data_IF_099257470925
#
_entry.id   IF_099257470925
#
_cell.length_a   1.000
_cell.length_b   1.000
_cell.length_c   1.000
_cell.angle_alpha   90.00
_cell.angle_beta   90.00
_cell.angle_gamma   90.00
#
_symmetry.space_group_name_H-M   'P 1'
#
loop_
_entity.id
_entity.type
_entity.pdbx_description
1 polymer ?
#
# COMPACT_ATOMS: atom_id res chain seq x y z
N UNK A 1 11.92 22.10 -19.21
CA UNK A 1 10.84 20.38 -19.53
C UNK A 1 10.85 19.45 -18.42
N UNK A 2 12.20 19.11 -18.36
CA UNK A 2 12.25 18.01 -17.35
C UNK A 2 12.28 18.11 -15.53
N UNK A 3 11.81 19.50 -14.86
CA UNK A 3 11.40 19.98 -13.96
C UNK A 3 9.86 18.64 -14.00
N UNK A 4 8.97 19.75 -15.04
CA UNK A 4 7.60 19.66 -15.02
C UNK A 4 7.53 17.79 -15.29
N UNK A 5 7.96 16.74 -15.76
CA UNK A 5 7.83 15.48 -16.07
C UNK A 5 8.27 14.85 -14.26
N UNK A 6 9.05 15.14 -14.18
CA UNK A 6 9.65 15.11 -13.02
C UNK A 6 8.60 15.29 -11.55
N UNK A 7 7.81 16.29 -11.66
CA UNK A 7 6.77 16.53 -10.47
C UNK A 7 5.72 15.76 -10.88
N UNK A 8 4.89 15.47 -12.26
CA UNK A 8 4.20 14.73 -12.67
C UNK A 8 4.19 12.68 -12.38
N UNK A 9 5.55 12.70 -12.46
CA UNK A 9 5.87 11.48 -11.89
C UNK A 9 5.78 11.22 -10.13
N UNK A 10 6.10 12.00 -9.78
CA UNK A 10 5.88 12.29 -8.19
C UNK A 10 4.30 11.85 -8.03
N UNK A 11 3.67 13.07 -8.17
CA UNK A 11 2.05 13.32 -7.97
C UNK A 11 1.42 11.58 -8.18
N UNK A 12 1.88 11.06 -9.71
CA UNK A 12 1.55 9.63 -10.05
C UNK A 12 1.60 8.76 -9.01
N UNK A 13 3.06 8.36 -8.95
CA UNK A 13 3.66 7.44 -7.30
C UNK A 13 2.93 7.49 -6.15
N UNK A 14 2.31 9.02 -5.74
CA UNK A 14 1.77 8.79 -4.52
C UNK A 14 0.11 9.05 -4.40
N UNK A 15 -0.36 9.18 -5.54
CA UNK A 15 -1.53 8.98 -5.99
C UNK A 15 -1.65 7.35 -6.15
N UNK A 16 -1.22 6.51 -6.65
CA UNK A 16 -1.10 5.37 -7.13
C UNK A 16 -0.82 4.69 -5.42
N UNK A 17 -0.02 5.16 -4.66
CA UNK A 17 0.60 4.54 -3.33
C UNK A 17 -0.47 4.76 -2.50
N UNK A 18 -1.50 5.47 -2.32
CA UNK A 18 -2.86 5.74 -1.79
C UNK A 18 -3.98 5.17 -2.06
N UNK A 19 -3.90 5.12 -3.70
CA UNK A 19 -5.22 4.57 -4.18
C UNK A 19 -4.64 2.55 -3.27
N UNK A 20 -3.36 2.41 -3.50
CA UNK A 20 -3.52 0.78 -3.51
C UNK A 20 -3.84 0.58 -1.50
N UNK A 21 -2.90 1.56 -1.12
CA UNK A 21 -3.37 1.77 0.60
C UNK A 21 -4.74 1.81 1.02
N UNK A 22 -5.88 2.26 -0.06
CA UNK A 22 -7.42 2.27 0.16
C UNK A 22 -7.65 0.59 -0.28
N UNK A 23 -7.49 0.20 -1.04
CA UNK A 23 -7.35 -1.22 -1.57
C UNK A 23 -7.55 -2.10 -0.76
N UNK A 24 -6.16 -1.95 -0.27
CA UNK A 24 -5.90 -3.07 1.09
C UNK A 24 -6.56 -2.89 2.33
N UNK A 25 -7.25 -1.29 2.45
CA UNK A 25 -8.08 -1.17 3.91
C UNK A 25 -9.14 -2.04 3.58
N UNK A 26 -9.95 -1.84 2.48
CA UNK A 26 -11.43 -2.51 1.86
C UNK A 26 -11.33 -3.49 2.08
N UNK A 27 -9.96 -4.07 1.38
CA UNK A 27 -10.16 -5.99 1.57
C UNK A 27 -9.46 -6.11 3.00
N UNK A 28 -9.09 -5.44 4.23
CA UNK A 28 -8.97 -5.97 5.33
C UNK A 28 -10.43 -5.86 5.97
N UNK A 29 -11.04 -4.82 6.20
CA UNK A 29 -12.15 -4.12 6.68
C UNK A 29 -13.22 -5.67 6.03
N UNK A 30 -13.22 -6.40 4.80
CA UNK A 30 -13.97 -7.14 4.30
C UNK A 30 -13.50 -8.56 4.75
N UNK A 31 -12.26 -8.93 4.92
CA UNK A 31 -12.18 -9.99 5.95
C UNK A 31 -12.39 -10.20 7.29
N UNK A 32 -12.30 -8.58 8.17
CA UNK A 32 -12.91 -8.38 9.62
C UNK A 32 -14.35 -8.65 9.71
N UNK A 33 -15.03 -8.42 8.37
CA UNK A 33 -16.51 -8.34 8.61
C UNK A 33 -16.81 -9.75 8.01
N UNK A 34 -16.10 -10.29 7.26
CA UNK A 34 -16.32 -11.42 6.91
C UNK A 34 -16.01 -12.37 7.91
N UNK A 35 -15.37 -12.50 8.41
CA UNK A 35 -14.92 -13.27 9.91
C UNK A 35 -15.88 -13.01 10.85
N UNK A 36 -16.16 -12.24 11.09
CA UNK A 36 -17.57 -12.46 12.06
C UNK A 36 -18.58 -12.73 11.43
N UNK A 37 -18.71 -13.09 10.15
CA UNK A 37 -19.92 -13.11 9.71
C UNK A 37 -19.84 -14.83 8.66
N UNK A 38 -21.30 -15.16 7.80
CA UNK A 38 -20.84 -16.50 7.54
C UNK A 38 -20.41 -16.78 6.01
N UNK A 39 -19.13 -15.88 5.83
CA UNK A 39 -18.66 -15.89 4.83
C UNK A 39 -17.70 -16.77 4.79
N UNK A 40 -17.68 -18.09 3.26
CA UNK A 40 -17.21 -18.81 3.01
C UNK A 40 -15.30 -18.94 3.34
N UNK A 41 -14.82 -19.90 3.47
CA UNK A 41 -13.01 -19.66 4.14
C UNK A 41 -12.75 -19.32 2.69
N UNK A 42 -13.36 -19.43 1.67
CA UNK A 42 -12.32 -19.51 0.27
C UNK A 42 -12.43 -17.83 0.26
N UNK A 43 -13.52 -17.09 0.58
CA UNK A 43 -14.02 -15.70 0.11
C UNK A 43 -12.76 -15.20 0.84
N UNK A 44 -12.81 -15.57 2.79
CA UNK A 44 -12.03 -14.69 3.43
C UNK A 44 -10.70 -14.76 3.12
N UNK A 45 -9.90 -16.33 2.67
CA UNK A 45 -8.57 -16.57 1.59
C UNK A 45 -7.77 -15.27 0.40
N UNK A 46 -9.29 -14.88 -0.32
CA UNK A 46 -9.04 -14.17 -1.18
C UNK A 46 -9.13 -12.17 -0.69
N UNK A 47 -9.42 -12.05 0.13
CA UNK A 47 -9.34 -10.92 0.62
C UNK A 47 -8.19 -11.39 1.25
N UNK A 48 -7.54 -11.54 2.11
CA UNK A 48 -7.03 -11.49 2.81
C UNK A 48 -5.22 -11.46 2.09
N UNK A 49 -5.63 -11.82 0.55
CA UNK A 49 -4.52 -12.22 -0.66
C UNK A 49 -4.61 -10.68 -0.85
N UNK A 50 -5.88 -10.18 -1.06
CA UNK A 50 -5.77 -8.60 -1.79
C UNK A 50 -5.51 -8.21 -0.83
N UNK A 51 -5.25 -7.72 0.40
CA UNK A 51 -4.74 -7.06 1.35
C UNK A 51 -3.68 -6.71 1.31
N UNK A 52 -3.17 -7.90 1.31
CA UNK A 52 -1.56 -8.33 1.30
C UNK A 52 -0.60 -7.80 0.14
N UNK A 53 -1.45 -8.42 -0.78
CA UNK A 53 -1.08 -7.92 -2.02
C UNK A 53 -1.06 -6.63 -2.43
N UNK A 54 -2.20 -5.36 -2.37
CA UNK A 54 -2.47 -4.04 -2.72
C UNK A 54 -1.46 -3.51 -1.49
N UNK A 55 -1.08 -3.78 -0.47
CA UNK A 55 -0.42 -3.48 0.78
C UNK A 55 0.85 -3.78 0.62
N UNK A 56 1.76 -4.33 -0.42
CA UNK A 56 2.70 -4.42 -0.77
C UNK A 56 2.86 -3.77 -1.97
N UNK A 57 1.96 -3.71 -3.00
CA UNK A 57 1.93 -2.45 -4.11
C UNK A 57 1.81 -1.20 -3.66
N UNK A 58 0.96 -1.03 -2.41
CA UNK A 58 1.34 0.70 -1.32
C UNK A 58 2.76 0.69 -1.06
N UNK A 59 3.39 -0.23 -0.24
CA UNK A 59 4.57 0.39 0.12
C UNK A 59 5.59 0.36 -1.37
N UNK A 60 5.61 -0.25 -2.31
CA UNK A 60 6.66 -0.09 -3.61
C UNK A 60 6.26 1.15 -4.18
N UNK A 61 5.32 1.59 -4.72
CA UNK A 61 4.79 2.93 -5.16
C UNK A 61 5.21 3.77 -4.03
N UNK A 62 5.16 3.62 -2.59
CA UNK A 62 5.79 5.14 -1.85
C UNK A 62 7.05 5.14 -1.62
N UNK A 63 7.50 4.37 -1.46
CA UNK A 63 9.30 3.81 -1.81
C UNK A 63 9.31 4.25 -2.88
N UNK A 64 8.95 4.25 -4.17
CA UNK A 64 9.37 4.63 -5.48
C UNK A 64 9.24 6.20 -5.76
N UNK A 65 7.88 6.81 -4.75
CA UNK A 65 7.24 8.13 -4.51
C UNK A 65 8.87 8.77 -3.92
N UNK A 66 8.86 8.77 -2.65
CA UNK A 66 10.18 8.82 -2.01
C UNK A 66 11.12 8.41 -2.79
N UNK A 67 11.88 8.16 -3.54
CA UNK A 67 13.16 7.82 -4.76
C UNK A 67 13.05 9.05 -5.34
N UNK A 68 11.70 9.26 -5.78
CA UNK A 68 11.35 10.23 -7.20
C UNK A 68 11.27 11.74 -6.21
N UNK A 69 11.08 11.64 -4.92
CA UNK A 69 11.10 12.97 -3.97
C UNK A 69 12.36 13.46 -3.46
N UNK A 70 13.37 11.94 -3.82
CA UNK A 70 14.78 12.40 -3.15
C UNK A 70 15.27 13.00 -4.16
N UNK A 71 15.02 12.89 -5.56
CA UNK A 71 15.58 13.29 -6.36
C UNK A 71 15.50 13.80 -7.59
N UNK A 72 14.66 15.12 -7.07
CA UNK A 72 14.54 15.59 -7.93
C UNK A 72 14.83 17.71 -7.21
N UNK A 73 15.19 17.66 -6.67
CA UNK A 73 16.35 18.82 -6.28
C UNK A 73 17.16 18.84 -7.42
N UNK A 74 17.56 17.93 -7.86
CA UNK A 74 18.60 18.11 -9.23
C UNK A 74 17.64 17.72 -10.40
N UNK A 75 16.73 17.80 -10.38
CA UNK A 75 15.88 17.79 -11.69
C UNK A 75 14.82 19.67 -11.66
N UNK A 76 15.44 20.21 -10.45
CA UNK A 76 14.58 21.48 -10.20
C UNK A 76 12.88 21.95 -10.31
N UNK A 77 12.68 20.73 -9.02
CA UNK A 77 11.46 20.56 -8.70
C UNK A 77 11.29 20.50 -7.49
N UNK A 78 10.55 21.63 -7.34
CA UNK A 78 9.73 21.63 -5.41
C UNK A 78 9.47 20.07 -5.11
N UNK A 79 9.84 20.29 -3.32
CA UNK A 79 9.81 18.90 -2.84
C UNK A 79 8.05 19.58 -1.78
N UNK A 80 7.13 18.85 -2.20
CA UNK A 80 5.87 19.25 -1.32
C UNK A 80 5.58 18.21 0.00
N UNK A 81 5.81 18.88 0.61
CA UNK A 81 5.40 18.42 2.34
C UNK A 81 4.25 17.21 2.12
N UNK A 82 2.93 17.87 1.43
CA UNK A 82 1.71 17.02 1.38
C UNK A 82 2.13 15.63 1.07
N UNK A 83 2.69 15.76 -0.14
CA UNK A 83 2.96 14.30 -0.68
C UNK A 83 4.15 13.27 0.07
N UNK A 84 4.68 13.85 0.68
CA UNK A 84 5.46 12.90 1.97
C UNK A 84 4.96 12.63 2.62
N UNK A 85 3.75 13.16 3.32
CA UNK A 85 2.76 12.51 4.11
C UNK A 85 2.00 11.28 4.01
N UNK A 86 1.56 11.99 2.55
CA UNK A 86 0.69 11.03 1.77
C UNK A 86 1.70 9.37 1.85
N UNK A 87 2.73 9.76 1.47
CA UNK A 87 3.54 8.39 1.01
C UNK A 87 3.93 7.77 2.03
N UNK A 88 4.10 8.36 3.03
CA UNK A 88 4.04 7.67 4.81
C UNK A 88 2.93 7.10 4.75
N UNK A 89 2.21 7.83 5.45
CA UNK A 89 0.86 7.16 5.41
C UNK A 89 0.28 6.31 4.59
N UNK A 90 0.66 5.72 3.27
CA UNK A 90 0.11 4.53 2.70
C UNK A 90 1.34 3.27 3.00
N UNK A 91 2.41 3.72 3.00
CA UNK A 91 3.51 2.89 3.45
C UNK A 91 2.96 2.56 5.08
N UNK A 92 2.40 2.95 5.84
CA UNK A 92 2.34 2.47 7.29
C UNK A 92 0.89 1.58 7.00
N UNK A 93 0.12 1.94 6.31
CA UNK A 93 -1.05 1.68 5.88
C UNK A 93 -0.80 -0.16 5.06
N UNK A 94 -0.28 0.12 4.33
CA UNK A 94 0.35 -1.01 3.38
C UNK A 94 1.10 -2.19 4.56
N UNK A 95 2.15 -1.49 5.28
CA UNK A 95 2.89 -2.39 5.80
C UNK A 95 1.90 -2.95 6.99
N UNK A 96 1.19 -2.38 7.52
CA UNK A 96 -0.32 -2.97 8.49
C UNK A 96 -0.58 -4.16 7.62
N UNK A 97 -1.34 -3.87 6.49
CA UNK A 97 -1.83 -4.88 5.72
C UNK A 97 -1.13 -6.35 5.22
N UNK A 98 0.07 -5.87 5.23
CA UNK A 98 1.15 -7.21 5.05
C UNK A 98 0.95 -7.73 6.15
N UNK A 99 1.35 -7.31 7.76
CA UNK A 99 1.79 -8.10 8.55
C UNK A 99 1.22 -8.84 9.22
N UNK A 100 -0.34 -8.13 8.92
CA UNK A 100 -1.91 -8.54 9.13
C UNK A 100 -2.23 -10.11 8.27
N UNK A 101 -1.80 -9.93 7.11
CA UNK A 101 -1.80 -10.79 5.59
C UNK A 101 -0.82 -11.95 6.67
N UNK A 102 0.54 -11.55 7.04
CA UNK A 102 1.46 -13.00 7.14
C UNK A 102 0.96 -13.61 8.49
N UNK A 103 0.28 -12.31 9.64
CA UNK A 103 -0.25 -13.09 10.74
C UNK A 103 -1.30 -13.98 10.68
N UNK A 104 -2.59 -13.18 9.89
CA UNK A 104 -3.76 -14.35 9.71
C UNK A 104 -2.92 -15.85 8.73
N UNK A 105 -2.47 -16.00 7.84
CA UNK A 105 -1.58 -17.23 7.28
C UNK A 105 -1.05 -17.76 8.21
N UNK A 106 0.16 -17.71 9.24
CA UNK A 106 0.25 -18.18 9.81
C UNK A 106 -0.80 -19.08 11.34
N UNK A 107 -1.76 -18.00 11.91
CA UNK A 107 -2.80 -18.31 12.41
C UNK A 107 -3.35 -19.69 11.56
N UNK A 108 -3.93 -19.50 10.25
CA UNK A 108 -4.60 -20.36 9.55
C UNK A 108 -3.83 -21.77 9.04
N UNK A 109 -2.49 -21.40 9.21
CA UNK A 109 -1.63 -23.00 8.62
C UNK A 109 -0.78 -23.29 9.14
N UNK A 110 -0.17 -22.67 10.51
CA UNK A 110 0.85 -23.50 11.80
C UNK A 110 2.18 -23.32 10.94
N UNK A 111 3.18 -22.22 10.49
CA UNK A 111 4.09 -22.51 10.42
C UNK A 111 4.98 -23.62 9.52
N UNK A 112 4.00 -24.03 8.68
CA UNK A 112 4.27 -25.09 6.74
C UNK A 112 5.28 -24.58 6.66
N UNK A 113 6.94 -24.72 7.23
CA UNK A 113 8.08 -24.50 6.22
C UNK A 113 7.93 -24.91 5.03
#
# INVERSE_FOLDING_TARGET
>A
MRGDVANLTRVLLVRLAASFAFTASVCLALYVAGSLGSLSGRSLSACLYGAGGSGLAAIAFSVAGFVAAASAPAAGARLSISSILVSLSATVVGAVAVVVFAAARAAMGGLAF
#
